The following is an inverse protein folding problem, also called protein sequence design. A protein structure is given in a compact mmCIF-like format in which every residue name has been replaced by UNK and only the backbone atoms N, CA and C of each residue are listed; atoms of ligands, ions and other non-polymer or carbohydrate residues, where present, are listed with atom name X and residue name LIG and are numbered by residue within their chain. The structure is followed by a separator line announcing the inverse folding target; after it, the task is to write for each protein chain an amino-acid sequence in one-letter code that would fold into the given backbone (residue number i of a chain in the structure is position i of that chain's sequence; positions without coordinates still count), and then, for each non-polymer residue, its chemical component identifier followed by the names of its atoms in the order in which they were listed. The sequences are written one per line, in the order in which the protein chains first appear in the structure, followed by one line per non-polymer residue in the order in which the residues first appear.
data_IF_177923865690
#
_entry.id   IF_177923865690
#
_cell.length_a   1.000
_cell.length_b   1.000
_cell.length_c   1.000
_cell.angle_alpha   90.00
_cell.angle_beta   90.00
_cell.angle_gamma   90.00
#
_symmetry.space_group_name_H-M   'P 1'
#
loop_
_entity.id
_entity.type
_entity.pdbx_description
1 polymer ?
#
# COMPACT_ATOMS: atom_id res chain seq x y z
N UNK A 1 2.08 2.39 -5.60
CA UNK A 1 1.77 1.35 -6.32
C UNK A 1 2.37 0.38 -5.87
N UNK A 2 1.57 -0.90 -6.16
CA UNK A 2 2.55 -1.87 -5.22
C UNK A 2 1.94 -2.92 -6.08
N UNK A 3 3.13 -3.82 -6.17
CA UNK A 3 3.01 -4.95 -7.40
C UNK A 3 3.09 -4.72 -8.47
N UNK A 4 2.92 -3.43 -9.14
CA UNK A 4 2.42 -2.77 -10.48
C UNK A 4 0.75 -2.53 -10.01
N UNK A 5 0.23 -3.11 -9.42
CA UNK A 5 -1.22 -1.86 -9.09
C UNK A 5 -1.28 -1.01 -7.91
N UNK A 6 -2.32 -0.31 -8.80
CA UNK A 6 -2.74 1.25 -7.99
C UNK A 6 -3.71 1.06 -6.89
N UNK A 7 -3.28 1.14 -5.54
CA UNK A 7 -4.26 1.10 -4.23
C UNK A 7 -4.40 2.80 -3.87
N UNK A 8 -5.80 2.81 -3.90
CA UNK A 8 -6.36 4.41 -3.92
C UNK A 8 -6.46 4.65 -2.71
N UNK A 9 -4.97 4.87 -1.56
CA UNK A 9 -5.69 5.77 -0.71
C UNK A 9 -6.28 6.84 -0.10
N UNK A 10 -5.98 7.42 -1.13
CA UNK A 10 -7.30 9.21 -1.08
C UNK A 10 -6.31 9.97 -0.65
N UNK A 11 -6.27 11.14 -0.90
CA UNK A 11 -5.56 12.88 -0.62
C UNK A 11 -5.07 12.79 0.58
N UNK A 12 -5.95 12.35 1.56
CA UNK A 12 -6.05 12.87 3.14
C UNK A 12 -4.86 12.22 3.49
N UNK A 13 -4.35 11.15 3.25
CA UNK A 13 -3.20 10.25 3.91
C UNK A 13 -1.66 10.73 3.33
N UNK A 14 -1.98 12.23 2.17
CA UNK A 14 -0.68 12.65 1.84
C UNK A 14 0.16 13.22 3.25
N UNK A 15 1.49 12.34 3.02
CA UNK A 15 2.76 13.00 3.65
C UNK A 15 2.44 11.75 4.73
N UNK A 16 1.95 11.14 4.99
CA UNK A 16 1.65 9.93 5.92
C UNK A 16 2.51 8.51 5.55
N UNK A 17 3.12 7.81 6.64
CA UNK A 17 3.69 6.51 5.69
C UNK A 17 2.18 5.70 5.93
N UNK A 18 2.24 4.76 4.69
CA UNK A 18 1.14 4.30 4.60
C UNK A 18 1.53 2.49 4.72
N UNK A 19 0.98 1.65 6.25
CA UNK A 19 1.52 0.26 5.47
C UNK A 19 0.47 -0.49 5.00
N UNK A 20 1.33 -1.51 3.61
CA UNK A 20 0.91 -1.96 2.94
C UNK A 20 0.70 -3.58 3.27
N UNK A 21 -0.10 -4.52 4.15
CA UNK A 21 -0.13 -5.61 4.03
C UNK A 21 -0.47 -6.74 2.95
N UNK A 22 0.74 -7.33 2.58
CA UNK A 22 0.48 -8.20 1.38
C UNK A 22 -0.15 -9.26 1.72
N UNK A 23 -1.05 -9.77 1.78
CA UNK A 23 -1.34 -11.36 1.80
C UNK A 23 -1.76 -12.19 0.52
N UNK A 24 -2.28 -13.08 0.19
CA UNK A 24 -2.36 -14.05 -1.14
C UNK A 24 -3.25 -13.85 -1.81
N UNK A 25 -4.69 -13.09 -1.23
CA UNK A 25 -5.53 -12.71 -2.53
C UNK A 25 -5.69 -11.09 -2.28
N UNK A 26 -5.26 -10.48 -1.40
CA UNK A 26 -5.60 -9.05 -0.97
C UNK A 26 -4.36 -8.08 -0.44
N UNK A 27 -4.40 -6.75 -0.62
CA UNK A 27 -3.64 -6.26 -0.10
C UNK A 27 -4.42 -5.25 0.67
N UNK A 28 -4.03 -5.27 2.27
CA UNK A 28 -4.48 -4.50 3.20
C UNK A 28 -3.94 -3.26 3.01
N UNK A 29 -4.39 -2.00 3.23
CA UNK A 29 -3.85 -0.64 3.61
C UNK A 29 -4.26 0.02 4.94
N UNK A 30 -3.04 0.30 5.76
CA UNK A 30 -3.01 0.58 6.87
C UNK A 30 -2.55 2.14 7.10
N UNK A 31 -3.31 2.92 7.86
CA UNK A 31 -2.62 4.10 8.43
C UNK A 31 -2.76 4.15 10.32
N UNK A 32 -1.20 3.78 10.23
CA UNK A 32 -0.43 2.88 11.71
C UNK A 32 -1.66 1.69 11.71
N UNK A 33 -2.34 1.72 13.04
CA UNK A 33 -3.56 0.82 13.89
C UNK A 33 -4.65 0.36 12.45
N UNK A 34 -5.29 1.87 11.86
CA UNK A 34 -6.54 1.76 11.03
C UNK A 34 -6.01 1.63 9.69
N UNK A 35 -6.93 0.48 9.45
CA UNK A 35 -7.39 -0.16 8.12
C UNK A 35 -8.33 0.69 7.24
N UNK A 36 -7.24 1.20 6.07
CA UNK A 36 -8.12 2.26 5.27
C UNK A 36 -8.91 1.48 4.01
N UNK A 37 -8.14 0.61 3.68
CA UNK A 37 -9.11 -0.12 2.66
C UNK A 37 -8.16 -1.67 2.65
N UNK A 38 -9.12 -2.42 1.75
CA UNK A 38 -8.95 -3.55 1.44
C UNK A 38 -8.58 -3.63 -0.89
N UNK A 39 -7.93 -4.29 -1.18
CA UNK A 39 -7.83 -4.73 -1.99
C UNK A 39 -7.41 -6.03 -3.11
N UNK A 40 -8.31 -6.29 -3.78
CA UNK A 40 -7.77 -7.46 -4.11
C UNK A 40 -6.49 -7.76 -5.46
N UNK A 41 -5.88 -8.45 -4.90
CA UNK A 41 -4.57 -8.93 -5.69
C UNK A 41 -4.85 -9.09 -6.97
N UNK A 42 -4.75 -8.47 -8.06
CA UNK A 42 -4.62 -8.65 -9.29
C UNK A 42 -3.31 -9.67 -10.27
N UNK A 43 -2.53 -9.66 -8.87
CA UNK A 43 -1.67 -10.32 -9.67
C UNK A 43 -0.47 -11.16 -8.37
N UNK A 44 -0.17 -12.64 -8.33
CA UNK A 44 0.41 -13.46 -7.99
C UNK A 44 1.83 -13.72 -7.71
N UNK A 45 2.52 -12.35 -8.90
CA UNK A 45 4.54 -12.39 -8.97
C UNK A 45 4.12 -12.31 -7.03
N UNK A 46 6.11 -13.02 -7.03
CA UNK A 46 6.30 -12.66 -5.59
C UNK A 46 6.69 -11.07 -5.72
N UNK A 47 6.33 -10.43 -4.58
CA UNK A 47 6.96 -9.02 -4.14
C UNK A 47 8.32 -8.88 -3.41
N UNK A 48 9.36 -8.83 -4.29
CA UNK A 48 10.56 -8.52 -3.97
C UNK A 48 11.00 -7.49 -3.46
N UNK A 49 10.87 -6.41 -3.88
CA UNK A 49 10.75 -5.22 -3.14
C UNK A 49 10.16 -4.92 -2.12
N UNK A 50 10.64 -4.32 -0.89
CA UNK A 50 9.62 -3.86 -0.03
C UNK A 50 9.86 -2.36 0.55
N UNK A 51 9.75 -1.53 -0.30
CA UNK A 51 10.18 -0.17 -0.65
C UNK A 51 9.15 0.86 0.18
N UNK A 52 9.83 1.68 1.56
CA UNK A 52 9.36 2.27 1.61
C UNK A 52 9.40 4.18 1.61
N UNK A 53 8.73 4.51 0.61
CA UNK A 53 9.14 5.88 -0.07
C UNK A 53 8.86 6.86 1.22
N UNK A 54 10.00 7.56 1.11
CA UNK A 54 10.15 8.77 2.26
C UNK A 54 9.37 9.64 1.12
N UNK A 55 8.76 10.46 2.27
CA UNK A 55 7.47 11.66 1.95
C UNK A 55 8.50 12.34 0.94
N UNK A 56 8.67 12.80 -0.04
CA UNK A 56 9.06 14.11 -0.89
C UNK A 56 9.25 14.85 -0.41
N UNK A 57 9.76 15.79 0.55
CA UNK A 57 9.49 17.10 1.26
C UNK A 57 9.72 18.14 0.12
N UNK A 58 8.43 18.89 -0.12
CA UNK A 58 8.38 19.95 -0.52
C UNK A 58 8.85 21.47 -0.62
#
# INVERSE_FOLDING_TARGET
MVAGQRLRVGRTHAGTIITVMVEDHHFRVLDGTTELSLHARTTTKPIRNFNAHRPRNR
#
